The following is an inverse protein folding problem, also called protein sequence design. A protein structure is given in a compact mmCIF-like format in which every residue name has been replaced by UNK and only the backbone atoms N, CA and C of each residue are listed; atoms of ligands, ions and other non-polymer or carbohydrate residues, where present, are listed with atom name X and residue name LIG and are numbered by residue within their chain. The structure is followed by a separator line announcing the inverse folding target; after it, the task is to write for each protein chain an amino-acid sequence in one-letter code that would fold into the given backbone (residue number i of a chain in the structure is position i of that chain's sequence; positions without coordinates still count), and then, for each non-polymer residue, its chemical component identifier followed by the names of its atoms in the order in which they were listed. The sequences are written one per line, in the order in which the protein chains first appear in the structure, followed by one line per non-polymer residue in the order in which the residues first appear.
data_IF_314540244518
#
_entry.id   IF_314540244518
#
_cell.length_a   1.000
_cell.length_b   1.000
_cell.length_c   1.000
_cell.angle_alpha   90.00
_cell.angle_beta   90.00
_cell.angle_gamma   90.00
#
_symmetry.space_group_name_H-M   'P 1'
#
loop_
_entity.id
_entity.type
_entity.pdbx_description
1 polymer ?
#
# COMPACT_ATOMS: atom_id res chain seq x y z
N UNK A 1 -18.95 -13.02 0.02
CA UNK A 1 -17.99 -12.21 1.12
C UNK A 1 -17.20 -11.87 0.01
N UNK A 2 -16.46 -10.47 0.15
CA UNK A 2 -15.54 -10.12 -0.71
C UNK A 2 -13.72 -10.87 0.05
N UNK A 3 -13.07 -10.70 -1.26
CA UNK A 3 -11.01 -11.71 -1.04
C UNK A 3 -10.92 -10.51 -0.45
N UNK A 4 -9.72 -10.59 0.37
CA UNK A 4 -8.68 -9.90 0.89
C UNK A 4 -7.69 -9.81 0.05
N UNK A 5 -7.55 -8.70 -0.41
CA UNK A 5 -5.63 -8.37 -1.69
C UNK A 5 -4.64 -7.87 -0.21
N UNK A 6 -3.72 -8.24 -0.50
CA UNK A 6 -2.42 -7.70 0.24
C UNK A 6 -1.96 -6.54 -0.64
N UNK A 7 -1.90 -5.61 -0.59
CA UNK A 7 -0.38 -4.84 -1.51
C UNK A 7 0.51 -4.38 -1.00
N UNK A 8 1.07 -4.90 -1.07
CA UNK A 8 3.01 -4.41 -0.80
C UNK A 8 3.81 -3.38 -1.56
N UNK A 9 4.55 -2.52 -1.39
CA UNK A 9 5.06 -1.52 -2.25
C UNK A 9 5.88 -0.47 -1.60
N UNK A 10 6.67 0.14 -2.46
CA UNK A 10 7.89 0.83 -1.99
C UNK A 10 9.29 0.30 -2.12
N UNK A 11 9.55 -0.10 -0.83
CA UNK A 11 10.90 -0.68 -0.82
C UNK A 11 12.46 -0.27 -0.72
N UNK A 12 13.60 -1.08 -0.75
CA UNK A 12 14.71 -0.60 0.03
C UNK A 12 15.71 -0.13 -1.63
N UNK A 13 14.95 -0.50 -2.79
CA UNK A 13 15.68 -0.37 -4.05
C UNK A 13 15.67 0.75 -4.51
N UNK A 14 16.22 1.01 -5.47
CA UNK A 14 16.67 2.80 -6.42
C UNK A 14 15.00 2.91 -7.30
N UNK A 15 14.41 1.73 -7.74
CA UNK A 15 13.14 1.34 -7.92
C UNK A 15 12.01 2.01 -7.20
N UNK A 16 11.69 2.35 -5.95
CA UNK A 16 11.19 2.25 -4.93
C UNK A 16 9.76 3.47 -5.55
N UNK A 17 10.25 4.37 -5.94
CA UNK A 17 9.30 5.28 -6.52
C UNK A 17 8.36 4.93 -7.75
N UNK A 18 9.08 4.17 -8.55
CA UNK A 18 7.86 3.48 -9.60
C UNK A 18 7.35 2.20 -9.27
N UNK A 19 7.37 1.59 -7.80
CA UNK A 19 6.85 0.57 -7.19
C UNK A 19 5.56 1.53 -6.75
N UNK A 20 5.43 2.37 -5.80
CA UNK A 20 5.00 3.11 -5.41
C UNK A 20 3.50 3.47 -6.78
N UNK A 21 4.24 3.98 -7.91
CA UNK A 21 3.30 4.59 -9.00
C UNK A 21 2.68 3.47 -9.24
N UNK A 22 3.21 2.28 -9.67
CA UNK A 22 2.78 1.05 -9.72
C UNK A 22 1.55 0.36 -8.99
N UNK A 23 1.56 0.66 -8.19
CA UNK A 23 0.56 -0.17 -6.46
C UNK A 23 -0.49 1.12 -6.41
N UNK A 24 -0.61 2.54 -7.14
CA UNK A 24 -1.38 3.02 -6.98
C UNK A 24 -2.14 2.96 -8.36
N UNK A 25 -1.44 2.57 -9.38
CA UNK A 25 -2.55 2.42 -10.68
C UNK A 25 -3.04 0.66 -10.58
N UNK A 26 -2.34 -0.26 -9.49
CA UNK A 26 -2.92 -1.37 -9.28
C UNK A 26 -4.53 -1.08 -8.54
N UNK A 27 -3.53 -0.45 -7.59
CA UNK A 27 -5.19 -0.15 -6.57
C UNK A 27 -6.23 0.71 -7.14
N UNK A 28 -6.23 1.50 -7.92
CA UNK A 28 -7.57 1.76 -8.96
C UNK A 28 -8.29 0.92 -9.99
N UNK A 29 -7.68 0.08 -10.17
CA UNK A 29 -7.94 -1.01 -11.17
C UNK A 29 -8.38 -1.99 -10.40
N UNK A 30 -7.98 -2.62 -9.43
CA UNK A 30 -8.78 -3.51 -8.51
C UNK A 30 -10.36 -3.52 -8.67
N UNK A 31 -11.18 -4.54 -9.00
CA UNK A 31 -12.47 -4.81 -8.83
C UNK A 31 -12.88 -5.29 -7.69
N UNK A 32 -13.26 -3.79 -6.56
CA UNK A 32 -14.19 -3.82 -5.28
C UNK A 32 -14.88 -4.28 -4.63
N UNK A 33 -16.12 -4.94 -6.20
CA UNK A 33 -16.98 -5.70 -6.09
C UNK A 33 -16.92 -6.95 -5.60
N UNK A 34 -15.50 -7.70 -5.56
CA UNK A 34 -14.77 -8.86 -5.62
C UNK A 34 -13.59 -8.58 -4.30
N UNK A 35 -13.23 -7.91 -4.03
CA UNK A 35 -11.82 -7.69 -3.34
C UNK A 35 -12.08 -6.08 -2.51
N UNK A 36 -11.16 -6.35 -1.33
CA UNK A 36 -11.00 -5.44 -0.14
C UNK A 36 -9.31 -5.23 -0.26
N UNK A 37 -8.67 -4.13 -0.07
CA UNK A 37 -7.02 -4.15 -0.05
C UNK A 37 -6.61 -3.41 1.11
N UNK A 38 -5.58 -4.05 1.21
CA UNK A 38 -4.89 -3.49 2.63
C UNK A 38 -3.89 -3.58 2.04
N UNK A 39 -3.26 -2.25 2.37
CA UNK A 39 -1.62 -1.89 2.08
C UNK A 39 -0.79 -1.53 2.71
N UNK A 40 0.69 -1.81 2.72
CA UNK A 40 1.21 -1.56 3.30
C UNK A 40 3.06 -1.46 2.81
N UNK A 41 3.48 -0.44 3.09
CA UNK A 41 4.62 0.41 2.76
C UNK A 41 5.50 -0.25 2.66
N UNK A 42 6.75 -0.44 2.06
CA UNK A 42 8.26 -0.83 2.83
C UNK A 42 8.91 0.47 2.81
N UNK A 43 9.47 0.89 3.63
CA UNK A 43 10.18 1.96 3.75
C UNK A 43 11.78 1.76 3.17
N UNK A 44 12.51 2.80 2.83
CA UNK A 44 13.87 2.86 2.23
C UNK A 44 14.52 1.96 3.34
N UNK A 45 14.47 2.04 4.32
CA UNK A 45 14.83 1.41 5.56
C UNK A 45 14.42 -0.49 5.98
N UNK A 46 13.55 -0.54 5.10
CA UNK A 46 13.30 -1.90 5.07
C UNK A 46 12.05 -2.48 6.25
N UNK A 47 11.36 -1.24 6.92
CA UNK A 47 10.33 -1.19 7.81
C UNK A 47 8.89 -1.54 6.82
N UNK A 48 7.70 -2.08 7.47
CA UNK A 48 6.86 -2.10 7.01
C UNK A 48 5.69 -2.00 7.90
N UNK A 49 4.93 -0.72 7.49
CA UNK A 49 4.24 0.04 8.15
C UNK A 49 2.85 -0.43 7.15
N UNK A 50 1.66 -0.57 8.19
CA UNK A 50 0.27 -0.72 7.88
C UNK A 50 -0.32 0.53 6.79
N UNK A 51 -1.30 0.62 6.05
CA UNK A 51 -1.29 2.08 5.39
C UNK A 51 -3.06 1.82 5.54
N UNK A 52 -3.48 2.34 4.24
CA UNK A 52 -4.94 2.62 4.38
C UNK A 52 -5.25 1.34 3.29
N UNK A 53 -6.81 1.27 4.16
CA UNK A 53 -7.32 -0.31 3.56
C UNK A 53 -8.72 0.56 2.83
N UNK A 54 -8.64 -0.07 1.57
CA UNK A 54 -9.65 0.19 0.59
C UNK A 54 -10.86 -0.59 0.16
N UNK A 55 -12.10 -0.60 0.55
CA UNK A 55 -13.36 -1.51 0.33
C UNK A 55 -14.14 -1.20 -0.97
N UNK A 56 -13.71 0.24 -1.80
CA UNK A 56 -14.05 0.45 -2.49
C UNK A 56 -12.95 1.71 -3.84
N UNK A 57 -13.54 1.81 -4.64
CA UNK A 57 -12.66 2.63 -5.73
C UNK A 57 -11.89 4.08 -5.38
N UNK A 58 -10.51 4.43 -5.05
CA UNK A 58 -10.46 5.37 -4.29
C UNK A 58 -10.14 6.41 -5.11
N UNK A 59 -10.20 7.70 -4.48
CA UNK A 59 -10.53 8.94 -5.71
C UNK A 59 -9.20 9.10 -6.41
N UNK A 60 -9.06 10.43 -7.47
CA UNK A 60 -7.78 10.34 -7.98
C UNK A 60 -7.06 11.01 -7.13
N UNK A 61 -7.17 12.19 -6.46
CA UNK A 61 -6.45 12.68 -5.15
C UNK A 61 -5.83 11.72 -4.17
N UNK A 62 -6.80 11.01 -4.31
CA UNK A 62 -5.67 9.32 -2.77
C UNK A 62 -4.43 9.03 -3.61
N UNK A 63 -3.74 9.35 -2.63
CA UNK A 63 -1.84 8.62 -3.15
C UNK A 63 -1.77 8.11 -1.73
N UNK A 64 -0.88 7.29 -2.12
CA UNK A 64 -0.43 6.43 -1.12
C UNK A 64 1.11 6.65 -0.34
N UNK A 65 1.07 6.06 0.47
CA UNK A 65 2.13 6.85 1.73
C UNK A 65 3.78 6.44 1.03
N UNK A 66 4.40 7.24 1.62
CA UNK A 66 6.08 7.43 0.47
C UNK A 66 6.76 7.50 1.67
N UNK A 67 8.14 7.75 1.69
CA UNK A 67 9.04 7.93 2.87
C UNK A 67 8.88 9.51 2.91
N UNK A 68 8.40 10.36 2.68
CA UNK A 68 8.43 11.53 2.65
C UNK A 68 7.14 11.68 3.51
N UNK A 69 5.84 10.51 3.77
CA UNK A 69 4.47 10.70 4.60
C UNK A 69 4.58 9.64 5.29
N UNK A 70 5.81 8.75 6.19
CA UNK A 70 5.66 7.71 6.94
C UNK A 70 5.16 7.97 8.45
N UNK A 71 3.85 7.50 8.37
CA UNK A 71 3.55 7.43 10.10
C UNK A 71 4.15 6.27 10.27
N UNK A 72 5.17 6.37 11.65
CA UNK A 72 6.02 5.59 12.39
C UNK A 72 5.27 4.75 13.42
N UNK A 73 3.83 5.52 13.68
CA UNK A 73 3.09 4.62 14.66
C UNK A 73 2.00 3.18 14.08
N UNK A 74 2.36 3.58 12.99
CA UNK A 74 1.47 2.83 11.99
C UNK A 74 2.64 1.17 11.38
N UNK A 75 4.10 1.35 12.28
CA UNK A 75 4.84 -0.16 11.90
C UNK A 75 4.80 -1.23 12.81
N UNK A 76 4.68 -2.06 12.13
CA UNK A 76 4.64 -3.35 12.08
C UNK A 76 5.61 -4.10 11.54
N UNK A 77 5.60 -5.28 12.62
CA UNK A 77 6.48 -6.47 11.95
C UNK A 77 6.11 -7.09 10.74
N UNK A 78 6.91 -7.83 9.78
CA UNK A 78 6.44 -8.29 8.66
C UNK A 78 5.51 -9.48 9.22
N UNK A 79 5.88 -9.95 10.10
CA UNK A 79 5.12 -11.41 10.35
C UNK A 79 3.73 -11.16 11.04
N UNK A 80 3.10 -10.23 10.98
CA UNK A 80 1.51 -9.67 11.33
C UNK A 80 1.22 -8.93 9.90
N UNK A 81 1.53 -9.37 8.65
CA UNK A 81 1.04 -9.47 7.56
C UNK A 81 0.00 -10.68 6.99
#
# INVERSE_FOLDING_TARGET
MKQTIILLYGGRSAEREVSVLSAESVMRAVNYDRFTVNTFFISQSGDFIKTQEFSQTPGQEDRLMTNATIDWDKKIAPSAI
#
